data_IF_753800229133
#
_entry.id   IF_753800229133
#
_cell.length_a   1.000
_cell.length_b   1.000
_cell.length_c   1.000
_cell.angle_alpha   90.00
_cell.angle_beta   90.00
_cell.angle_gamma   90.00
#
_symmetry.space_group_name_H-M   'P 1'
#
loop_
_entity.id
_entity.type
_entity.pdbx_description
1 polymer ?
#
# COMPACT_ATOMS: atom_id res chain seq x y z
N UNK A 1 -20.53 11.28 18.03
CA UNK A 1 -19.39 11.91 18.93
C UNK A 1 -17.74 11.20 18.75
N UNK A 2 -17.17 12.44 18.32
CA UNK A 2 -15.82 12.39 17.82
C UNK A 2 -14.93 12.32 18.65
N UNK A 3 -15.66 12.68 20.16
CA UNK A 3 -14.31 12.46 20.74
C UNK A 3 -15.18 11.27 21.83
N UNK A 4 -16.14 10.70 21.57
CA UNK A 4 -16.43 9.11 22.25
C UNK A 4 -15.24 8.19 21.96
N UNK A 5 -14.57 7.72 22.84
CA UNK A 5 -13.67 6.90 22.96
C UNK A 5 -13.79 5.88 23.72
N UNK A 6 -15.14 5.79 23.78
CA UNK A 6 -16.13 3.86 24.20
C UNK A 6 -14.99 3.30 22.86
N UNK A 7 -15.47 1.98 23.17
CA UNK A 7 -14.77 0.16 22.18
C UNK A 7 -15.35 0.33 21.67
N UNK A 8 -17.25 0.43 21.94
CA UNK A 8 -18.38 0.39 20.64
C UNK A 8 -18.28 1.43 19.68
N UNK A 9 -17.85 3.08 20.24
CA UNK A 9 -17.76 3.97 19.33
C UNK A 9 -16.30 3.82 18.57
N UNK A 10 -15.46 3.60 19.03
CA UNK A 10 -14.51 3.41 18.25
C UNK A 10 -14.62 2.06 17.21
N UNK A 11 -15.10 1.15 17.42
CA UNK A 11 -15.46 0.06 15.71
C UNK A 11 -16.44 0.49 15.40
N UNK A 12 -17.05 1.43 15.31
CA UNK A 12 -18.28 2.03 14.71
C UNK A 12 -17.36 2.78 13.51
N UNK A 13 -16.54 3.97 14.18
CA UNK A 13 -15.60 4.74 13.63
C UNK A 13 -14.76 3.86 12.68
N UNK A 14 -14.32 2.69 12.89
CA UNK A 14 -13.03 1.81 12.16
C UNK A 14 -14.43 0.85 10.91
N UNK A 15 -15.08 0.66 11.37
CA UNK A 15 -16.41 -0.05 9.98
C UNK A 15 -16.67 1.09 8.86
N UNK A 16 -17.07 2.50 9.70
CA UNK A 16 -17.43 3.42 8.70
C UNK A 16 -16.39 3.86 7.72
N UNK A 17 -15.18 4.32 8.24
CA UNK A 17 -14.01 4.88 7.69
C UNK A 17 -13.21 3.56 6.75
N UNK A 18 -12.89 2.16 7.26
CA UNK A 18 -12.70 0.84 6.37
C UNK A 18 -13.86 1.04 5.51
N UNK A 19 -15.41 1.52 5.26
CA UNK A 19 -16.11 1.50 4.12
C UNK A 19 -16.08 2.98 3.04
N UNK A 20 -15.65 4.01 3.93
CA UNK A 20 -15.11 5.17 3.06
C UNK A 20 -14.34 5.47 2.26
N UNK A 21 -13.17 4.74 2.90
CA UNK A 21 -11.97 5.38 2.22
C UNK A 21 -11.61 4.79 0.80
N UNK A 22 -12.14 3.69 0.35
CA UNK A 22 -12.16 3.09 -0.74
C UNK A 22 -13.26 3.88 -1.70
N UNK A 23 -14.49 4.30 -1.34
CA UNK A 23 -15.17 5.37 -2.05
C UNK A 23 -14.73 6.92 -2.45
N UNK A 24 -14.04 7.11 -1.25
CA UNK A 24 -13.64 8.61 -1.46
C UNK A 24 -12.19 8.06 -2.48
N UNK A 25 -11.66 7.24 -2.47
CA UNK A 25 -10.24 6.89 -3.25
C UNK A 25 -10.78 6.77 -4.80
N UNK A 26 -12.02 5.54 -4.87
CA UNK A 26 -13.02 5.88 -6.14
C UNK A 26 -13.20 7.07 -6.89
N UNK A 27 -13.98 7.71 -6.22
CA UNK A 27 -14.36 8.70 -6.58
C UNK A 27 -13.14 10.08 -7.12
N UNK A 28 -12.28 10.30 -6.17
CA UNK A 28 -11.25 11.14 -6.57
C UNK A 28 -10.69 10.32 -8.10
N UNK A 29 -10.51 8.83 -8.22
CA UNK A 29 -9.77 8.30 -9.57
C UNK A 29 -10.64 8.50 -10.35
N UNK A 30 -12.05 8.51 -10.46
CA UNK A 30 -12.96 9.32 -11.52
C UNK A 30 -12.72 10.41 -11.99
N UNK A 31 -12.63 11.35 -10.63
CA UNK A 31 -13.28 12.74 -10.93
C UNK A 31 -11.55 13.29 -11.61
N UNK A 32 -10.49 12.54 -11.40
CA UNK A 32 -9.03 13.03 -12.38
C UNK A 32 -9.10 12.62 -13.30
N UNK A 33 -10.09 11.43 -13.79
CA UNK A 33 -10.41 11.13 -15.46
C UNK A 33 -11.06 11.86 -16.11
N UNK A 34 -11.63 13.09 -15.47
CA UNK A 34 -13.04 13.32 -16.13
C UNK A 34 -14.38 12.92 -16.10
N UNK A 35 -14.58 11.55 -15.40
CA UNK A 35 -15.76 10.93 -15.10
C UNK A 35 -16.40 11.60 -13.97
N UNK A 36 -18.12 11.11 -13.87
CA UNK A 36 -18.29 11.15 -12.56
C UNK A 36 -18.20 10.45 -11.56
N UNK A 37 -18.55 10.66 -10.22
CA UNK A 37 -18.62 9.42 -9.71
C UNK A 37 -19.66 8.71 -9.69
N UNK A 38 -19.13 7.46 -9.30
CA UNK A 38 -20.26 6.13 -9.47
C UNK A 38 -20.51 5.56 -7.74
N UNK A 39 -22.19 5.41 -7.73
CA UNK A 39 -22.14 5.05 -6.61
C UNK A 39 -21.95 3.59 -6.33
N UNK A 40 -21.90 3.42 -4.76
CA UNK A 40 -21.68 2.10 -4.32
C UNK A 40 -22.64 1.39 -4.82
N UNK A 41 -21.89 -0.11 -4.83
CA UNK A 41 -23.17 -0.96 -4.79
C UNK A 41 -23.54 -1.78 -3.76
N UNK A 42 -24.59 -1.74 -3.19
CA UNK A 42 -25.22 -2.36 -1.92
C UNK A 42 -25.12 -4.18 -1.68
N UNK A 43 -24.99 -5.29 -2.95
CA UNK A 43 -25.08 -6.18 -3.05
C UNK A 43 -23.16 -6.68 -3.12
N UNK A 44 -22.41 -5.67 -3.53
CA UNK A 44 -21.12 -6.23 -3.60
C UNK A 44 -19.94 -6.10 -2.58
N UNK A 45 -18.94 -7.03 -2.58
CA UNK A 45 -18.21 -7.09 -1.34
C UNK A 45 -17.45 -6.16 -1.52
N UNK A 46 -16.08 -5.28 -0.16
CA UNK A 46 -15.06 -4.33 -0.32
C UNK A 46 -14.49 -4.34 -1.82
N UNK A 47 -13.86 -5.06 -2.18
CA UNK A 47 -13.11 -5.25 -3.46
C UNK A 47 -13.57 -5.04 -4.64
N UNK A 48 -14.50 -5.97 -4.80
CA UNK A 48 -15.47 -5.70 -5.92
C UNK A 48 -16.03 -4.30 -5.94
N UNK A 49 -17.07 -3.86 -5.00
CA UNK A 49 -17.51 -2.30 -5.04
C UNK A 49 -16.40 -1.29 -5.48
N UNK A 50 -15.04 -1.06 -4.61
CA UNK A 50 -14.45 -0.47 -5.25
C UNK A 50 -13.87 -0.16 -6.45
N UNK A 51 -13.21 -1.23 -7.38
CA UNK A 51 -13.57 -1.57 -8.49
C UNK A 51 -14.81 -1.26 -9.95
N UNK A 52 -16.23 -1.90 -9.05
CA UNK A 52 -17.39 -1.18 -9.45
C UNK A 52 -17.01 0.28 -9.22
N UNK A 53 -17.15 1.08 -8.53
CA UNK A 53 -17.08 2.32 -8.16
C UNK A 53 -16.07 3.11 -9.40
N UNK A 54 -14.72 2.42 -9.96
CA UNK A 54 -13.93 3.07 -10.06
C UNK A 54 -13.61 3.39 -11.64
N UNK A 55 -14.31 1.97 -11.95
CA UNK A 55 -14.51 1.37 -13.67
C UNK A 55 -15.78 1.97 -13.90
N UNK A 56 -16.43 1.87 -13.16
CA UNK A 56 -17.98 2.22 -13.64
C UNK A 56 -19.18 1.01 -14.26
N UNK A 57 -18.61 -0.51 -14.00
CA UNK A 57 -19.09 -1.36 -14.52
C UNK A 57 -18.22 -2.45 -13.50
N UNK A 58 -19.17 -3.55 -13.08
CA UNK A 58 -18.96 -5.03 -12.61
C UNK A 58 -17.58 -5.42 -12.71
N UNK A 59 -16.74 -5.70 -11.87
CA UNK A 59 -15.16 -5.89 -11.78
C UNK A 59 -15.81 -8.00 -12.08
N UNK A 60 -14.24 -8.70 -12.78
CA UNK A 60 -14.61 -9.74 -13.28
C UNK A 60 -14.79 -10.86 -11.60
N UNK A 61 -14.35 -11.95 -11.64
CA UNK A 61 -14.19 -12.82 -10.25
C UNK A 61 -12.60 -12.69 -10.24
N UNK A 62 -11.74 -13.03 -11.20
CA UNK A 62 -10.78 -12.65 -11.31
C UNK A 62 -9.70 -11.22 -10.81
N UNK A 63 -10.53 -10.32 -11.17
CA UNK A 63 -10.17 -8.96 -10.89
C UNK A 63 -10.77 -8.94 -9.06
N UNK A 64 -11.70 -8.99 -8.71
CA UNK A 64 -12.01 -9.05 -7.17
C UNK A 64 -11.10 -9.48 -6.49
N UNK A 65 -11.22 -11.07 -6.62
CA UNK A 65 -9.81 -11.85 -6.17
C UNK A 65 -8.78 -11.57 -5.74
N UNK A 66 -7.70 -10.82 -6.64
CA UNK A 66 -6.82 -10.26 -6.53
C UNK A 66 -6.50 -8.85 -6.02
N UNK A 67 -7.70 -8.14 -5.97
CA UNK A 67 -7.84 -6.98 -4.93
C UNK A 67 -7.83 -7.60 -3.51
N UNK A 68 -9.05 -8.39 -3.68
CA UNK A 68 -9.39 -9.05 -2.32
C UNK A 68 -7.81 -9.69 -1.50
N UNK A 69 -6.95 -10.47 -2.01
CA UNK A 69 -6.10 -10.74 -2.15
C UNK A 69 -4.91 -9.70 -1.51
N UNK A 70 -4.83 -8.56 -2.22
CA UNK A 70 -4.14 -7.15 -2.20
C UNK A 70 -4.71 -6.61 -0.78
N UNK A 71 -5.65 -6.14 -0.50
CA UNK A 71 -6.25 -5.70 0.83
C UNK A 71 -6.15 -6.37 1.65
N UNK A 72 -6.02 -7.73 1.78
CA UNK A 72 -5.66 -9.06 3.06
C UNK A 72 -4.44 -9.10 3.21
N UNK A 73 -3.86 -8.91 2.53
CA UNK A 73 -2.16 -8.99 2.27
C UNK A 73 -1.65 -8.04 3.14
N UNK A 74 -1.68 -6.25 2.84
CA UNK A 74 -1.51 -5.24 3.42
C UNK A 74 -2.12 -5.14 4.47
N UNK A 75 -3.43 -5.47 4.95
CA UNK A 75 -4.07 -5.20 5.98
C UNK A 75 -3.55 -4.63 6.99
N UNK A 76 -2.38 -5.75 7.54
CA UNK A 76 -1.52 -4.84 9.16
C UNK A 76 -0.14 -5.03 8.22
N UNK A 77 1.11 -4.53 9.03
CA UNK A 77 2.26 -5.06 9.21
C UNK A 77 3.14 -4.67 10.61
N UNK A 78 2.21 -4.68 11.28
CA UNK A 78 2.66 -4.16 12.85
C UNK A 78 3.13 -2.65 13.21
N UNK A 79 4.27 -2.37 13.42
CA UNK A 79 4.47 -0.97 14.02
C UNK A 79 5.45 -0.32 12.84
N UNK A 80 4.94 -0.78 11.96
CA UNK A 80 5.16 0.19 10.48
C UNK A 80 5.39 1.70 10.73
N UNK A 81 5.83 2.94 10.12
CA UNK A 81 5.98 4.02 10.21
C UNK A 81 4.67 4.72 10.92
N UNK A 82 3.64 3.81 9.48
CA UNK A 82 2.47 4.53 9.33
C UNK A 82 1.21 4.36 10.91
N UNK A 83 1.50 2.97 10.78
CA UNK A 83 0.61 2.65 12.46
C UNK A 83 1.55 2.89 13.55
N UNK A 84 2.84 3.62 13.44
CA UNK A 84 3.39 3.67 14.66
C UNK A 84 3.11 5.30 14.71
N UNK A 85 3.13 6.14 13.79
CA UNK A 85 2.64 7.37 13.73
C UNK A 85 1.04 7.96 14.67
N UNK A 86 0.17 7.11 13.98
CA UNK A 86 -1.42 6.62 14.50
C UNK A 86 -1.13 6.36 15.98
N UNK A 87 -0.63 5.46 16.44
CA UNK A 87 -0.33 5.09 17.62
C UNK A 87 -0.08 5.99 18.88
N UNK A 88 0.97 6.91 18.26
CA UNK A 88 1.94 8.01 19.53
C UNK A 88 0.85 9.05 18.84
N UNK A 89 0.45 9.17 17.81
CA UNK A 89 -0.89 10.57 17.97
C UNK A 89 -2.35 10.34 19.00
N UNK A 90 -3.12 8.75 19.11
CA UNK A 90 -3.45 8.17 19.77
C UNK A 90 -2.80 7.88 21.64
N UNK A 91 -1.87 7.72 21.73
CA UNK A 91 -1.13 7.95 23.29
C UNK A 91 -1.23 8.92 23.53
N UNK A 92 -1.62 10.28 22.77
CA UNK A 92 -1.69 11.71 23.30
C UNK A 92 -3.10 11.94 23.67
N UNK A 93 -4.20 10.92 24.08
CA UNK A 93 -5.56 11.23 23.90
C UNK A 93 -6.14 11.72 22.72
N UNK A 94 -5.64 11.68 21.44
CA UNK A 94 -6.55 12.41 20.37
C UNK A 94 -7.60 11.95 20.06
N UNK A 95 -8.74 12.20 19.13
CA UNK A 95 -9.36 11.37 18.65
C UNK A 95 -9.02 10.41 17.54
N UNK A 96 -9.55 9.69 17.12
CA UNK A 96 -9.46 8.70 15.80
C UNK A 96 -9.54 9.23 14.47
N UNK A 97 -9.85 9.62 14.34
CA UNK A 97 -9.92 10.85 13.06
C UNK A 97 -8.35 11.35 12.98
N UNK A 98 -8.28 12.18 14.15
CA UNK A 98 -6.95 12.56 14.11
C UNK A 98 -5.69 11.96 13.98
N UNK A 99 -5.66 10.37 14.78
CA UNK A 99 -4.79 9.52 14.84
C UNK A 99 -4.47 8.49 12.93
N UNK A 100 -5.93 8.80 11.98
CA UNK A 100 -5.98 7.80 10.98
C UNK A 100 -5.38 9.33 9.85
N UNK A 101 -5.67 10.33 9.93
CA UNK A 101 -5.30 11.44 9.19
C UNK A 101 -3.60 11.30 9.25
N UNK A 102 -2.85 11.22 10.30
CA UNK A 102 -1.75 11.36 10.94
C UNK A 102 -1.05 10.17 10.27
N UNK A 103 -1.57 9.02 10.34
CA UNK A 103 -1.20 7.56 9.45
C UNK A 103 -1.25 7.23 7.85
N UNK A 104 -2.27 8.26 7.27
CA UNK A 104 -2.43 8.96 6.11
C UNK A 104 -0.66 10.17 5.46
N UNK A 105 -0.93 10.41 6.56
CA UNK A 105 0.54 11.95 6.59
C UNK A 105 1.62 11.12 6.00
N UNK A 106 1.84 10.23 7.38
CA UNK A 106 3.17 8.74 6.81
C UNK A 106 3.30 8.14 6.10
N UNK A 107 1.66 7.61 5.71
CA UNK A 107 2.12 6.69 4.25
C UNK A 107 2.66 7.14 3.33
N UNK A 108 1.47 8.59 3.06
CA UNK A 108 2.14 9.01 1.85
C UNK A 108 4.02 9.31 1.77
N UNK A 109 4.78 9.39 2.43
CA UNK A 109 6.27 9.87 2.54
C UNK A 109 6.68 8.57 1.35
N UNK A 110 7.63 9.43 0.84
CA UNK A 110 8.40 8.34 -0.67
C UNK A 110 9.15 7.48 0.10
N UNK A 111 9.75 7.52 1.50
CA UNK A 111 10.32 5.92 2.26
C UNK A 111 9.27 4.89 2.39
N UNK A 112 8.12 5.13 2.27
CA UNK A 112 6.78 4.42 3.08
C UNK A 112 6.28 3.95 1.61
N UNK A 113 4.58 4.47 1.95
CA UNK A 113 3.55 3.90 0.82
C UNK A 113 3.60 4.59 -0.81
N UNK A 114 4.87 5.06 -0.87
CA UNK A 114 5.20 4.82 -2.59
C UNK A 114 5.89 4.20 -3.07
N UNK A 115 6.52 3.16 -3.00
CA UNK A 115 7.18 2.28 -3.31
C UNK A 115 6.90 1.48 -4.02
N UNK A 116 5.18 1.12 -4.04
CA UNK A 116 4.85 0.10 -5.63
C UNK A 116 4.33 1.22 -6.79
N UNK A 117 4.04 2.37 -6.64
CA UNK A 117 4.04 3.45 -7.86
C UNK A 117 5.50 3.62 -8.32
N UNK A 118 6.64 3.92 -7.52
CA UNK A 118 7.51 3.72 -8.14
C UNK A 118 8.13 2.50 -8.43
N UNK A 119 7.82 1.35 -8.06
CA UNK A 119 8.30 -0.08 -8.85
C UNK A 119 7.62 0.00 -10.32
N UNK A 120 5.93 0.45 -10.23
CA UNK A 120 5.65 0.64 -11.71
C UNK A 120 6.28 1.63 -12.52
N UNK A 121 6.61 2.99 -12.06
CA UNK A 121 7.31 3.66 -12.92
C UNK A 121 9.03 3.50 -13.70
N UNK A 122 9.23 2.37 -12.65
CA UNK A 122 10.29 1.78 -13.04
C UNK A 122 10.08 0.68 -14.03
N UNK A 123 9.08 -0.23 -14.27
CA UNK A 123 8.13 -1.02 -15.16
C UNK A 123 8.33 -0.14 -16.79
N UNK A 124 7.87 1.00 -16.64
CA UNK A 124 7.21 1.91 -17.45
C UNK A 124 9.30 2.20 -17.88
N UNK A 125 9.64 2.50 -17.83
CA UNK A 125 11.41 2.97 -17.87
C UNK A 125 11.88 1.79 -18.74
N UNK A 126 11.75 0.81 -18.50
CA UNK A 126 12.61 -0.61 -18.77
C UNK A 126 11.79 -0.39 -20.01
N UNK A 127 10.47 -0.82 -19.47
CA UNK A 127 9.32 -1.40 -20.87
C UNK A 127 9.56 -2.38 -21.59
N UNK A 128 10.30 -3.10 -21.53
CA UNK A 128 10.70 -4.55 -22.23
C UNK A 128 11.85 -5.78 -21.23
N UNK A 129 11.35 -6.63 -21.57
CA UNK A 129 12.21 -7.90 -20.83
C UNK A 129 13.90 -7.73 -21.10
N UNK A 130 14.24 -7.63 -22.30
CA UNK A 130 15.49 -7.48 -23.21
C UNK A 130 16.20 -6.40 -22.76
N UNK A 131 16.06 -5.21 -22.04
CA UNK A 131 16.25 -4.34 -21.77
C UNK A 131 16.67 -3.98 -20.38
N UNK A 132 16.66 -5.24 -19.22
CA UNK A 132 16.27 -5.17 -17.97
C UNK A 132 17.99 -5.83 -17.27
N UNK A 133 18.68 -5.68 -18.09
CA UNK A 133 20.18 -5.94 -17.72
C UNK A 133 21.03 -4.60 -17.91
N UNK A 134 20.62 -4.16 -19.17
CA UNK A 134 21.01 -2.55 -19.52
C UNK A 134 20.74 -1.72 -18.04
N UNK A 135 19.45 -1.82 -17.57
CA UNK A 135 18.65 -0.91 -16.73
C UNK A 135 19.61 -1.34 -15.51
N UNK A 136 19.70 -2.57 -15.01
CA UNK A 136 20.17 -3.03 -14.06
C UNK A 136 21.70 -2.85 -13.87
N UNK A 137 22.46 -2.86 -14.59
CA UNK A 137 23.94 -2.37 -15.13
C UNK A 137 24.14 -1.20 -14.53
N UNK A 138 23.28 0.51 -15.17
CA UNK A 138 23.18 1.72 -14.95
C UNK A 138 22.88 1.73 -13.56
N UNK A 139 21.86 1.20 -12.75
CA UNK A 139 21.28 1.43 -12.06
C UNK A 139 22.90 0.81 -10.48
N UNK A 140 23.49 -0.36 -10.65
CA UNK A 140 24.49 -0.17 -10.48
C UNK A 140 25.26 0.89 -10.05
N UNK A 141 25.79 1.35 -11.47
CA UNK A 141 27.00 2.12 -11.62
C UNK A 141 26.78 3.41 -11.10
N UNK A 142 25.64 4.04 -11.28
CA UNK A 142 25.17 5.01 -10.16
C UNK A 142 24.66 4.99 -8.96
N UNK A 143 25.08 3.75 -8.30
CA UNK A 143 24.66 3.33 -6.95
C UNK A 143 23.10 3.48 -5.97
N UNK A 144 22.18 3.55 -7.15
CA UNK A 144 20.72 3.81 -7.29
C UNK A 144 20.35 2.75 -6.61
N UNK A 145 18.91 2.64 -5.51
CA UNK A 145 18.49 1.47 -4.80
C UNK A 145 17.33 1.26 -5.69
N UNK A 146 16.91 -0.31 -6.07
CA UNK A 146 16.14 -0.83 -6.56
C UNK A 146 14.94 -0.92 -5.98
N UNK A 147 13.85 -0.15 -6.41
CA UNK A 147 12.25 0.01 -5.67
C UNK A 147 11.59 -1.36 -6.11
N UNK A 148 10.94 -1.67 -4.74
CA UNK A 148 10.60 -2.91 -4.28
C UNK A 148 11.32 -4.23 -3.80
N UNK A 149 12.66 -3.77 -3.76
CA UNK A 149 13.56 -4.74 -3.49
C UNK A 149 13.94 -4.25 -1.85
N UNK A 150 14.47 -5.18 -1.32
CA UNK A 150 14.81 -5.47 0.52
C UNK A 150 13.69 -5.13 1.45
N UNK A 151 14.00 -5.11 2.54
CA UNK A 151 12.95 -4.93 3.82
C UNK A 151 13.65 -4.64 4.68
N UNK A 152 13.08 -3.80 5.65
CA UNK A 152 13.50 -3.37 6.95
C UNK A 152 13.63 -4.07 7.86
N UNK A 153 12.73 -5.24 7.89
CA UNK A 153 12.26 -6.86 8.68
C UNK A 153 12.42 -7.88 8.36
N UNK A 154 12.36 -8.07 6.98
CA UNK A 154 12.91 -9.47 6.67
C UNK A 154 14.22 -8.94 6.07
N UNK A 155 14.93 -10.50 6.23
CA UNK A 155 15.91 -10.62 5.63
C UNK A 155 16.30 -11.26 4.81
N UNK A 156 15.29 -12.10 4.55
CA UNK A 156 14.75 -13.04 3.28
C UNK A 156 13.70 -12.87 2.39
N UNK A 157 12.93 -13.44 1.97
CA UNK A 157 11.42 -12.77 0.85
C UNK A 157 10.87 -12.61 2.18
N UNK A 158 10.08 -11.53 1.60
CA UNK A 158 8.67 -10.82 1.99
C UNK A 158 7.81 -12.43 1.85
N UNK A 159 7.17 -13.03 2.91
CA UNK A 159 6.31 -13.96 2.81
C UNK A 159 4.53 -13.54 2.04
N UNK A 160 4.29 -12.29 2.13
CA UNK A 160 3.09 -11.40 0.78
C UNK A 160 3.64 -12.03 -0.44
N UNK A 161 4.84 -11.12 -0.65
CA UNK A 161 5.40 -11.05 -2.34
C UNK A 161 5.02 -12.58 -3.21
N UNK A 162 5.31 -13.37 -2.53
CA UNK A 162 4.63 -15.02 -3.41
C UNK A 162 3.38 -14.88 -4.01
N UNK A 163 2.55 -14.40 -2.92
CA UNK A 163 1.01 -14.41 -2.98
C UNK A 163 0.61 -13.40 -4.25
N UNK A 164 1.41 -12.54 -4.10
CA UNK A 164 0.91 -11.30 -5.13
C UNK A 164 1.89 -11.54 -6.43
N UNK A 165 3.13 -12.27 -6.23
CA UNK A 165 3.71 -12.71 -7.56
C UNK A 165 2.61 -13.93 -8.42
N UNK A 166 2.11 -14.14 -7.93
CA UNK A 166 0.75 -15.68 -8.15
C UNK A 166 -0.16 -15.19 -8.98
N UNK A 167 -0.86 -13.52 -8.38
CA UNK A 167 -2.08 -13.49 -8.50
C UNK A 167 -1.64 -12.02 -9.70
N UNK A 168 -0.13 -11.51 -9.66
CA UNK A 168 -0.35 -10.69 -10.69
C UNK A 168 0.14 -11.85 -12.00
N UNK A 169 0.73 -13.13 -11.92
CA UNK A 169 0.93 -13.80 -12.74
C UNK A 169 -1.04 -14.08 -13.45
N UNK A 170 -2.04 -14.55 -12.74
CA UNK A 170 -2.85 -15.57 -13.13
C UNK A 170 -4.14 -14.30 -13.69
N UNK A 171 -4.02 -12.81 -13.26
CA UNK A 171 -4.55 -12.15 -13.47
C UNK A 171 -3.95 -11.38 -14.82
N UNK A 172 -2.69 -10.98 -15.18
CA UNK A 172 -1.82 -11.31 -16.04
C UNK A 172 -2.11 -12.03 -17.48
N UNK A 173 -2.42 -12.79 -17.27
CA UNK A 173 -2.96 -14.04 -18.03
C UNK A 173 -4.20 -13.94 -18.38
N UNK A 174 -5.59 -13.60 -17.04
CA UNK A 174 -6.92 -13.32 -17.69
C UNK A 174 -7.09 -11.94 -18.12
N UNK A 175 -6.56 -10.97 -18.04
CA UNK A 175 -6.29 -10.05 -19.08
C UNK A 175 -5.94 -9.64 -20.01
N UNK A 176 -5.46 -10.40 -20.77
CA UNK A 176 -4.38 -10.76 -21.99
C UNK A 176 -2.80 -9.29 -21.53
N UNK A 177 -2.22 -9.12 -20.19
CA UNK A 177 -1.55 -8.25 -20.21
C UNK A 177 -0.57 -9.04 -19.43
N UNK A 178 0.42 -10.11 -19.81
CA UNK A 178 1.31 -10.65 -19.15
C UNK A 178 2.79 -10.29 -19.48
N UNK A 179 2.90 -9.19 -20.26
CA UNK A 179 4.10 -8.31 -20.60
C UNK A 179 4.59 -7.86 -19.32
N UNK A 180 3.76 -7.55 -18.28
CA UNK A 180 3.71 -6.74 -17.21
C UNK A 180 4.37 -7.75 -16.17
N UNK A 181 4.08 -9.46 -15.95
CA UNK A 181 4.11 -10.10 -15.26
C UNK A 181 5.70 -11.02 -15.76
N UNK A 182 5.80 -10.89 -16.81
CA UNK A 182 6.87 -11.11 -17.77
C UNK A 182 8.40 -10.34 -17.90
N UNK A 183 8.02 -9.11 -17.26
CA UNK A 183 9.27 -7.87 -16.89
C UNK A 183 9.28 -8.32 -15.86
N UNK A 184 8.32 -7.81 -14.69
CA UNK A 184 8.89 -7.99 -13.29
C UNK A 184 9.98 -9.44 -12.81
N UNK A 185 9.57 -10.32 -12.97
CA UNK A 185 10.18 -11.80 -13.06
C UNK A 185 11.67 -11.86 -13.74
N UNK A 186 11.77 -10.78 -14.98
CA UNK A 186 13.01 -10.57 -15.48
C UNK A 186 14.14 -9.87 -14.93
N UNK A 187 13.03 -8.66 -14.23
CA UNK A 187 13.69 -7.95 -13.38
C UNK A 187 14.34 -8.47 -11.85
N UNK A 188 13.29 -9.01 -11.70
CA UNK A 188 13.40 -9.73 -9.89
C UNK A 188 15.12 -11.02 -10.45
N UNK A 189 15.13 -11.44 -11.56
CA UNK A 189 15.95 -12.32 -11.64
C UNK A 189 17.37 -11.69 -11.95
N UNK A 190 17.31 -10.59 -12.48
CA UNK A 190 17.93 -9.39 -12.56
C UNK A 190 19.03 -9.36 -11.44
N UNK A 191 18.41 -8.54 -10.59
CA UNK A 191 18.54 -8.08 -9.27
C UNK A 191 18.86 -9.04 -8.10
N UNK A 192 18.20 -10.10 -8.62
CA UNK A 192 19.02 -11.05 -7.56
C UNK A 192 19.92 -11.78 -7.76
N UNK A 193 20.27 -12.06 -8.93
CA UNK A 193 21.78 -12.35 -9.51
C UNK A 193 22.93 -11.48 -9.68
N UNK A 194 22.66 -9.80 -9.36
CA UNK A 194 23.57 -8.79 -9.13
C UNK A 194 23.92 -8.42 -8.12
N UNK A 195 22.81 -8.82 -6.63
CA UNK A 195 22.83 -8.07 -5.37
C UNK A 195 22.26 -9.12 -4.15
N UNK A 196 21.78 -10.16 -5.03
CA UNK A 196 21.13 -10.90 -3.36
C UNK A 196 19.84 -10.68 -3.06
N UNK A 197 19.17 -9.64 -3.51
CA UNK A 197 18.62 -8.77 -3.08
C UNK A 197 16.63 -9.34 -3.35
N UNK A 198 16.29 -9.96 -2.04
CA UNK A 198 14.94 -10.02 -2.23
C UNK A 198 13.22 -8.89 -2.87
N UNK A 199 12.62 -9.54 -3.34
CA UNK A 199 11.61 -8.29 -3.65
C UNK A 199 10.85 -8.48 -2.23
N UNK A 200 10.16 -7.40 -2.04
CA UNK A 200 9.14 -7.14 -1.13
C UNK A 200 7.67 -7.15 -1.50
N UNK A 201 6.74 -6.97 -0.52
CA UNK A 201 5.25 -6.51 -1.37
C UNK A 201 4.49 -5.34 -2.11
N UNK A 202 5.76 -4.40 -1.86
CA UNK A 202 5.79 -3.64 -3.75
C UNK A 202 5.96 -4.02 -4.95
N UNK A 203 6.43 -4.52 -4.63
CA UNK A 203 7.32 -4.85 -6.08
C UNK A 203 6.02 -5.83 -7.08
N UNK A 204 5.35 -6.83 -6.82
CA UNK A 204 4.49 -7.46 -7.74
C UNK A 204 3.38 -6.68 -7.04
N UNK A 205 2.76 -5.87 -6.42
CA UNK A 205 1.60 -5.26 -5.85
C UNK A 205 1.51 -3.68 -7.33
N UNK A 206 3.15 -3.30 -8.03
CA UNK A 206 2.76 -2.63 -8.77
C UNK A 206 2.41 -2.95 -10.06
N UNK A 207 2.74 -4.46 -10.87
CA UNK A 207 2.00 -4.75 -11.87
C UNK A 207 0.24 -5.22 -11.50
N UNK A 208 0.43 -5.64 -10.28
CA UNK A 208 -1.22 -6.35 -10.15
C UNK A 208 -1.96 -5.24 -9.99
N UNK A 209 -1.56 -3.97 -9.63
CA UNK A 209 -2.79 -2.66 -9.80
C UNK A 209 -2.44 -2.56 -11.00
N UNK A 210 -1.41 -2.24 -11.39
CA UNK A 210 -1.77 -1.58 -12.84
C UNK A 210 -2.50 -2.44 -13.66
N UNK A 211 -2.55 -3.54 -13.91
CA UNK A 211 -3.43 -4.92 -14.74
C UNK A 211 -5.19 -4.87 -14.20
N UNK A 212 -5.23 -4.92 -13.11
CA UNK A 212 -6.85 -4.22 -12.59
C UNK A 212 -6.88 -3.34 -12.91
N UNK A 213 -6.09 -2.15 -13.55
CA UNK A 213 -6.74 -1.26 -14.42
C UNK A 213 -6.86 0.57 -13.33
N UNK A 214 -6.04 0.03 -12.30
CA UNK A 214 -6.18 1.28 -11.21
C UNK A 214 -4.90 2.26 -12.01
N UNK A 215 -5.07 3.65 -11.85
CA UNK A 215 -4.23 4.44 -12.17
C UNK A 215 -3.02 4.51 -10.93
N UNK A 216 -1.64 4.66 -11.77
CA UNK A 216 -0.47 4.82 -10.78
C UNK A 216 -0.69 6.00 -9.55
N UNK A 217 -0.69 7.09 -9.70
CA UNK A 217 -1.03 8.10 -9.45
C UNK A 217 -2.30 7.55 -7.86
N UNK A 218 -3.09 6.83 -8.14
CA UNK A 218 -4.04 6.14 -7.25
C UNK A 218 -3.45 4.92 -6.03
N UNK A 219 -2.34 4.29 -6.83
CA UNK A 219 -0.89 3.15 -5.67
C UNK A 219 -1.25 3.31 -4.17
N UNK A 220 -0.36 4.60 -3.94
CA UNK A 220 -0.57 5.04 -2.42
C UNK A 220 -1.97 5.02 -2.05
N UNK A 221 -2.94 5.48 -2.69
CA UNK A 221 -4.18 5.93 -1.93
C UNK A 221 -4.69 4.35 -1.20
N UNK A 222 -4.43 3.36 -2.42
CA UNK A 222 -4.97 1.85 -2.48
C UNK A 222 -4.37 1.26 -1.32
N UNK A 223 -2.94 1.51 -1.14
CA UNK A 223 -2.22 1.30 0.03
C UNK A 223 -2.89 1.81 1.51
N UNK A 224 -3.68 2.80 1.17
CA UNK A 224 -4.63 3.56 2.60
C UNK A 224 -5.62 2.41 2.91
N UNK A 225 -6.58 2.04 1.69
CA UNK A 225 -7.78 1.43 1.64
C UNK A 225 -7.48 -0.06 1.63
N UNK A 226 -6.66 -0.79 2.08
CA UNK A 226 -5.57 -1.85 2.52
C UNK A 226 -5.71 -1.69 4.12
N UNK A 227 -4.66 -0.90 4.32
CA UNK A 227 -3.91 -0.50 5.67
C UNK A 227 -4.59 0.01 7.07
N UNK A 228 -6.25 0.63 6.49
CA UNK A 228 -7.03 1.29 7.49
C UNK A 228 -7.50 0.10 8.46
N UNK A 229 -7.37 -0.86 7.96
CA UNK A 229 -8.07 -2.16 8.53
C UNK A 229 -6.80 -1.76 10.00
N UNK A 230 -5.87 -2.48 9.80
CA UNK A 230 -4.77 -2.45 10.77
C UNK A 230 -4.22 -0.90 11.23
N UNK A 231 -4.62 0.37 10.80
CA UNK A 231 -4.34 1.36 11.66
C UNK A 231 -5.71 1.24 12.66
N UNK A 232 -6.44 1.06 12.35
CA UNK A 232 -7.82 1.02 13.19
C UNK A 232 -7.75 0.46 14.20
N UNK A 233 -7.11 -1.20 13.99
CA UNK A 233 -6.78 -2.31 14.87
C UNK A 233 -5.87 -1.58 15.92
N UNK A 234 -5.03 -1.20 15.60
CA UNK A 234 -3.85 -0.31 16.11
C UNK A 234 -4.48 0.92 17.05
N UNK A 235 -5.33 1.52 16.33
CA UNK A 235 -5.58 2.78 17.56
C UNK A 235 -6.75 2.08 18.44
N UNK A 236 -7.30 1.23 18.08
CA UNK A 236 -8.26 0.57 18.91
C UNK A 236 -7.44 0.16 20.20
N UNK A 237 -6.58 -0.71 19.89
CA UNK A 237 -5.68 -1.91 21.13
C UNK A 237 -4.79 -0.75 21.90
N UNK A 238 -4.25 0.75 21.02
CA UNK A 238 -3.85 1.43 21.80
C UNK A 238 -4.51 2.79 23.03
N UNK A 239 -5.75 2.67 22.67
CA UNK A 239 -6.78 3.23 23.15
C UNK A 239 -7.31 2.40 24.56
N UNK A 240 -7.34 1.33 24.98
CA UNK A 240 -7.47 0.53 25.70
C UNK A 240 -6.75 0.41 26.58
N UNK A 241 -5.22 0.00 26.36
CA UNK A 241 -4.07 0.05 27.02
C UNK A 241 -3.65 1.41 26.62
N UNK A 242 -4.08 2.60 27.43
CA UNK A 242 -2.83 3.84 26.35
C UNK A 242 -1.98 3.80 27.65
N UNK A 243 -0.75 3.99 26.90
CA UNK A 243 -0.11 5.15 27.63
C UNK A 243 1.28 5.73 26.50
N UNK A 244 1.23 7.26 27.31
CA UNK A 244 2.05 8.08 26.26
C UNK A 244 3.22 7.66 25.20
N UNK A 245 3.58 7.42 24.56
CA UNK A 245 4.77 7.71 23.69
C UNK A 245 5.54 8.48 23.62
N UNK A 246 6.10 8.69 24.58
CA UNK A 246 7.60 9.90 24.43
C UNK A 246 8.69 9.27 25.22
N UNK A 247 9.83 9.24 23.51
CA UNK A 247 11.25 9.11 23.72
C UNK A 247 11.60 9.96 24.57
N UNK A 248 12.96 9.37 25.13
CA UNK A 248 14.06 10.08 25.61
C UNK A 248 14.50 10.77 24.37
N UNK A 249 15.52 11.83 24.47
CA UNK A 249 16.35 12.50 24.03
C UNK A 249 17.85 12.68 24.64
N UNK A 250 19.31 12.11 24.10
CA UNK A 250 20.35 12.67 24.72
C UNK A 250 20.97 14.01 23.92
N UNK A 251 20.87 15.17 24.78
CA UNK A 251 21.34 16.29 23.86
C UNK A 251 23.34 16.35 23.34
N UNK A 252 23.40 15.98 22.40
CA UNK A 252 25.12 15.72 22.10
C UNK A 252 25.50 17.38 21.56
N UNK A 253 24.91 18.12 21.71
CA UNK A 253 25.74 19.62 21.65
C UNK A 253 26.57 19.91 22.65
N UNK A 254 26.72 21.34 22.30
CA UNK A 254 27.84 22.15 23.15
C UNK A 254 27.18 21.96 24.78
N UNK A 255 28.21 21.62 25.93
CA UNK A 255 27.25 22.20 27.40
C UNK A 255 28.04 23.01 27.63
N UNK A 256 28.92 23.43 27.46
CA UNK A 256 29.58 25.04 28.39
C UNK A 256 29.32 26.16 27.07
N UNK A 257 28.12 26.62 26.77
CA UNK A 257 27.57 27.89 26.34
C UNK A 257 27.44 28.89 27.30
#
# INVERSE_FOLDING_TARGET
DEHDVSLESLRRKAVRTIAQIPSIVATMGRLRSGQSPAPPHPGLGAAANFLAMLHGHPPTDAQTQALDAYCVLLADHGFNASTFTARTVTGTRSDYYSAVTAAVGSLKGPLHGAANRKTMEVLFEIGAPDRVDAYVKKMLADHQRFMGFGHRVYKGEDPRAKHLKAWAKRLGEAQGQTQWFALSERLQEAVWQAKRLSINVDFYSASLLYVLGIPTELFTAMFACARIAGWSAHIIEQTVDNRLIRPLARYVGPRDL
#
